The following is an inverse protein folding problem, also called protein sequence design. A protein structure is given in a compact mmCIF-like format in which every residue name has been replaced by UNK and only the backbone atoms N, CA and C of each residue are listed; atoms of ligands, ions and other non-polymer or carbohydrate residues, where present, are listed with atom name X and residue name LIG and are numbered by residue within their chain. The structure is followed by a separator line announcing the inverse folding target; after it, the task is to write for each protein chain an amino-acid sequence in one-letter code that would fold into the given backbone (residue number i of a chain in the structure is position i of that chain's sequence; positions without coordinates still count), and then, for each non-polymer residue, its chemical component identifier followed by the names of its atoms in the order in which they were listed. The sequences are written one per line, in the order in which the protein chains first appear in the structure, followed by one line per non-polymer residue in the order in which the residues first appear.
data_IF_798901972376
#
_entry.id   IF_798901972376
#
_cell.length_a   1.000
_cell.length_b   1.000
_cell.length_c   1.000
_cell.angle_alpha   90.00
_cell.angle_beta   90.00
_cell.angle_gamma   90.00
#
_symmetry.space_group_name_H-M   'P 1'
#
loop_
_entity.id
_entity.type
_entity.pdbx_description
1 polymer ?
#
# COMPACT_ATOMS: atom_id res chain seq x y z
N UNK A 1 -22.38 -3.80 -16.95
CA UNK A 1 -20.95 -4.07 -17.53
C UNK A 1 -20.50 -2.72 -17.73
N UNK A 2 -19.71 -1.96 -17.35
CA UNK A 2 -18.88 -0.62 -17.44
C UNK A 2 -17.14 -0.96 -18.03
N UNK A 3 -17.36 -0.49 -19.32
CA UNK A 3 -15.74 0.10 -20.10
C UNK A 3 -15.43 0.94 -20.02
N UNK A 4 -13.77 0.69 -19.83
CA UNK A 4 -12.90 2.27 -19.07
C UNK A 4 -12.25 1.69 -20.76
N UNK A 5 -12.06 2.56 -21.73
CA UNK A 5 -11.06 2.65 -22.98
C UNK A 5 -9.82 3.93 -22.17
N UNK A 6 -8.49 3.51 -22.11
CA UNK A 6 -7.40 4.25 -21.96
C UNK A 6 -6.52 3.95 -22.90
N UNK A 7 -6.05 5.47 -22.97
CA UNK A 7 -4.69 5.20 -23.85
C UNK A 7 -3.80 5.05 -23.01
N UNK A 8 -2.58 4.32 -23.59
CA UNK A 8 -1.39 3.94 -23.02
C UNK A 8 -0.52 3.86 -24.20
N UNK A 9 1.11 4.91 -23.55
CA UNK A 9 2.50 4.17 -24.56
C UNK A 9 2.81 2.52 -24.17
N UNK A 10 3.57 2.38 -25.48
CA UNK A 10 4.07 0.99 -25.52
C UNK A 10 5.27 0.47 -24.32
N UNK A 11 5.51 1.51 -23.59
CA UNK A 11 6.47 1.12 -22.64
C UNK A 11 5.47 0.74 -21.60
N UNK A 12 4.48 1.63 -21.29
CA UNK A 12 3.14 1.29 -20.01
C UNK A 12 2.62 -0.05 -20.51
N UNK A 13 2.50 -0.39 -21.58
CA UNK A 13 1.75 -1.64 -22.36
C UNK A 13 2.97 -2.64 -21.84
N UNK A 14 4.02 -2.43 -22.32
CA UNK A 14 4.99 -3.64 -21.74
C UNK A 14 4.88 -4.33 -20.50
N UNK A 15 4.96 -2.72 -19.42
CA UNK A 15 4.91 -2.79 -17.91
C UNK A 15 3.64 -4.03 -17.77
N UNK A 16 2.53 -3.55 -18.09
CA UNK A 16 1.47 -4.44 -17.72
C UNK A 16 1.66 -5.75 -17.74
N UNK A 17 2.03 -5.83 -19.13
CA UNK A 17 2.17 -7.20 -19.46
C UNK A 17 3.15 -8.02 -18.65
N UNK A 18 4.43 -7.44 -18.40
CA UNK A 18 5.12 -8.25 -17.36
C UNK A 18 4.81 -8.54 -16.24
N UNK A 19 4.23 -7.25 -15.40
CA UNK A 19 3.91 -7.25 -14.41
C UNK A 19 2.74 -8.70 -13.88
N UNK A 20 1.83 -8.32 -14.97
CA UNK A 20 0.35 -9.43 -15.15
C UNK A 20 0.91 -10.71 -15.33
N UNK A 21 2.08 -11.12 -16.13
CA UNK A 21 2.80 -12.26 -15.99
C UNK A 21 3.37 -13.21 -14.93
N UNK A 22 3.99 -12.17 -13.99
CA UNK A 22 4.70 -12.11 -13.15
C UNK A 22 3.49 -12.55 -12.27
N UNK A 23 2.74 -11.51 -11.80
CA UNK A 23 1.87 -11.88 -11.25
C UNK A 23 0.30 -13.18 -11.38
N UNK A 24 0.79 -14.19 -12.67
CA UNK A 24 0.02 -14.98 -12.66
C UNK A 24 -1.46 -14.52 -13.50
N UNK A 25 -1.29 -13.88 -13.62
CA UNK A 25 -3.17 -12.58 -13.87
C UNK A 25 -2.87 -12.21 -15.67
N UNK A 26 -4.19 -12.54 -16.23
CA UNK A 26 -4.32 -11.45 -17.30
C UNK A 26 -4.17 -9.69 -17.12
N UNK A 27 -3.99 -9.26 -18.19
CA UNK A 27 -3.44 -7.32 -17.77
C UNK A 27 -4.84 -7.32 -16.93
N UNK A 28 -5.83 -7.25 -17.56
CA UNK A 28 -7.54 -6.71 -17.42
C UNK A 28 -7.70 -6.97 -15.85
N UNK A 29 -7.71 -8.21 -15.56
CA UNK A 29 -7.14 -8.90 -14.11
C UNK A 29 -6.62 -8.38 -13.15
N UNK A 30 -5.29 -8.08 -13.78
CA UNK A 30 -4.11 -7.33 -12.71
C UNK A 30 -4.38 -5.56 -12.85
N UNK A 31 -5.10 -5.37 -13.55
CA UNK A 31 -5.16 -3.82 -13.80
C UNK A 31 -6.47 -3.51 -12.68
N UNK A 32 -7.43 -4.32 -12.75
CA UNK A 32 -8.77 -4.27 -11.86
C UNK A 32 -7.49 -4.52 -10.36
N UNK A 33 -6.96 -5.48 -10.02
CA UNK A 33 -6.59 -5.48 -8.95
C UNK A 33 -5.41 -4.07 -8.25
N UNK A 34 -4.93 -3.85 -9.36
CA UNK A 34 -3.87 -2.37 -8.89
C UNK A 34 -5.44 -1.23 -8.71
N UNK A 35 -6.33 -1.22 -9.35
CA UNK A 35 -7.33 -0.07 -9.01
C UNK A 35 -7.65 -0.30 -7.28
N UNK A 36 -8.30 -1.50 -7.39
CA UNK A 36 -8.75 -2.00 -5.82
C UNK A 36 -7.70 -1.81 -4.75
N UNK A 37 -6.42 -1.91 -4.74
CA UNK A 37 -5.38 -1.89 -4.16
C UNK A 37 -4.95 -0.18 -3.78
N UNK A 38 -4.88 0.78 -4.75
CA UNK A 38 -5.04 2.37 -4.91
C UNK A 38 -6.02 2.57 -3.94
N UNK A 39 -7.52 1.97 -4.37
CA UNK A 39 -8.74 3.50 -4.07
C UNK A 39 -9.57 2.37 -2.71
N UNK A 40 -8.57 1.55 -2.19
CA UNK A 40 -8.71 0.88 -0.60
C UNK A 40 -8.68 2.12 -0.31
N UNK A 41 -9.41 2.77 0.59
CA UNK A 41 -9.08 4.16 1.49
C UNK A 41 -9.03 3.54 2.80
N UNK A 42 -9.00 2.19 3.26
CA UNK A 42 -9.56 1.82 4.50
C UNK A 42 -8.11 0.35 4.64
N UNK A 43 -7.68 0.40 5.67
CA UNK A 43 -6.89 -0.57 6.04
C UNK A 43 -7.08 -1.80 6.07
N UNK A 44 -6.91 -3.10 5.12
CA UNK A 44 -7.23 -4.21 4.99
C UNK A 44 -7.41 -5.25 6.58
N UNK A 45 -8.27 -5.82 6.86
CA UNK A 45 -8.87 -5.95 8.06
C UNK A 45 -7.37 -7.09 9.15
N UNK A 46 -6.43 -7.90 8.26
CA UNK A 46 -5.27 -8.04 8.49
C UNK A 46 -4.36 -7.03 9.34
N UNK A 47 -4.31 -5.78 8.35
CA UNK A 47 -3.49 -4.69 9.03
C UNK A 47 -4.21 -3.95 10.78
N UNK A 48 -5.40 -3.60 10.33
CA UNK A 48 -6.41 -3.61 11.70
C UNK A 48 -6.22 -5.02 12.66
N UNK A 49 -6.26 -5.90 12.01
CA UNK A 49 -5.74 -7.07 12.84
C UNK A 49 -4.37 -6.72 14.12
N UNK A 50 -3.71 -6.51 13.55
CA UNK A 50 -2.06 -6.18 14.36
C UNK A 50 -2.33 -4.77 14.99
N UNK A 51 -3.11 -3.93 15.19
CA UNK A 51 -3.81 -2.61 15.63
C UNK A 51 -4.28 -3.14 16.97
N UNK A 52 -3.10 -3.01 17.73
CA UNK A 52 -2.97 -3.82 19.41
C UNK A 52 -2.41 -5.23 19.48
N UNK A 53 -1.57 -6.25 18.20
CA UNK A 53 -0.77 -6.80 18.79
C UNK A 53 0.76 -6.01 19.06
N UNK A 54 0.72 -4.97 19.49
CA UNK A 54 2.35 -3.67 19.66
C UNK A 54 2.01 -4.41 21.32
N UNK A 55 2.63 -5.50 21.56
CA UNK A 55 2.55 -5.98 22.89
C UNK A 55 3.38 -5.55 23.73
N UNK A 56 4.55 -4.65 23.22
CA UNK A 56 5.70 -4.54 23.71
C UNK A 56 6.45 -2.69 23.13
N UNK A 57 5.78 -1.72 22.90
CA UNK A 57 6.36 -0.45 22.63
C UNK A 57 5.57 0.38 23.74
N UNK A 58 6.80 1.13 24.04
CA UNK A 58 6.64 2.37 25.18
C UNK A 58 5.31 3.36 25.25
N UNK A 59 4.90 3.20 26.17
CA UNK A 59 3.77 4.43 26.07
C UNK A 59 4.01 5.42 25.36
N UNK A 60 3.23 6.25 24.88
CA UNK A 60 3.56 8.01 24.27
C UNK A 60 3.98 8.71 24.98
N UNK A 61 3.97 8.71 26.47
CA UNK A 61 4.28 9.13 27.56
C UNK A 61 5.89 8.95 27.97
N UNK A 62 6.55 8.19 27.50
CA UNK A 62 8.13 7.13 28.05
C UNK A 62 8.49 7.67 26.69
N UNK A 63 7.92 7.81 25.45
CA UNK A 63 8.53 8.34 24.51
C UNK A 63 8.97 10.11 24.23
N UNK A 64 7.80 10.26 24.87
CA UNK A 64 7.94 11.73 24.99
C UNK A 64 8.60 12.60 25.91
N UNK A 65 9.39 11.66 27.24
CA UNK A 65 10.11 12.03 28.20
C UNK A 65 11.58 11.87 27.68
N UNK A 66 12.16 10.78 26.67
CA UNK A 66 13.57 11.04 26.26
C UNK A 66 13.77 11.89 24.88
N UNK A 67 13.00 12.59 24.33
CA UNK A 67 13.35 13.46 23.39
C UNK A 67 13.27 14.58 23.35
N UNK A 68 13.43 15.24 24.53
CA UNK A 68 13.34 16.53 24.99
C UNK A 68 14.66 17.24 25.18
N UNK A 69 15.80 17.27 25.16
CA UNK A 69 16.97 17.59 25.38
C UNK A 69 17.48 17.57 24.13
N UNK A 70 16.83 19.28 22.96
CA UNK A 70 18.35 19.48 22.08
C UNK A 70 19.04 20.33 22.88
N UNK A 71 20.73 19.29 22.59
CA UNK A 71 21.74 20.17 22.85
C UNK A 71 21.91 21.21 21.89
N UNK A 72 21.99 22.28 22.85
CA UNK A 72 22.67 23.62 22.12
C UNK A 72 24.00 23.41 23.07
N UNK A 73 25.15 23.42 21.82
CA UNK A 73 26.34 23.75 21.38
C UNK A 73 26.50 24.94 21.73
#
# INVERSE_FOLDING_TARGET
MKQLIVEIDETTEARIIIAAKTAGLSAQQWLKRIIDEKTVSSWPDSVKALAGSWQDVPFAEELRSGEGREKTY
#
